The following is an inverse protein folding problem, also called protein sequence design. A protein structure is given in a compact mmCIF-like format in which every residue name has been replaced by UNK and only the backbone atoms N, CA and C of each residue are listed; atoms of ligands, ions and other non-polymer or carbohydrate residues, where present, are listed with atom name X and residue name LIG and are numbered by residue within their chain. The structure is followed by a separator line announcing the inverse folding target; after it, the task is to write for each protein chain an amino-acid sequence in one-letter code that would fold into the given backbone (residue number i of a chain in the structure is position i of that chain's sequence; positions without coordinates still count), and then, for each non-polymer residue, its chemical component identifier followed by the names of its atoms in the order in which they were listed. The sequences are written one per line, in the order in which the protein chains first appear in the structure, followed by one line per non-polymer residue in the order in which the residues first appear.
data_IF_426126882963
#
_entry.id   IF_426126882963
#
_cell.length_a   1.000
_cell.length_b   1.000
_cell.length_c   1.000
_cell.angle_alpha   90.00
_cell.angle_beta   90.00
_cell.angle_gamma   90.00
#
_symmetry.space_group_name_H-M   'P 1'
#
loop_
_entity.id
_entity.type
_entity.pdbx_description
1 polymer ?
#
# COMPACT_ATOMS: atom_id res chain seq x y z
N UNK A 1 -7.19 -2.03 -23.32
CA UNK A 1 -7.16 -0.77 -22.09
C UNK A 1 -7.72 -1.14 -20.69
N UNK A 2 -7.09 -0.66 -19.67
CA UNK A 2 -7.41 -0.96 -18.60
C UNK A 2 -6.82 0.05 -17.42
N UNK A 3 -7.22 1.36 -18.09
CA UNK A 3 -7.15 2.16 -16.84
C UNK A 3 -8.75 3.03 -16.55
N UNK A 4 -9.10 2.77 -15.69
CA UNK A 4 -10.05 3.06 -15.10
C UNK A 4 -9.59 4.92 -14.48
N UNK A 5 -10.36 5.53 -15.17
CA UNK A 5 -9.75 7.03 -15.07
C UNK A 5 -10.41 7.61 -14.11
N UNK A 6 -11.50 7.16 -13.58
CA UNK A 6 -12.27 7.73 -12.53
C UNK A 6 -13.82 7.37 -12.29
N UNK A 7 -14.45 6.97 -10.95
CA UNK A 7 -13.63 7.17 -9.72
C UNK A 7 -13.12 5.68 -9.95
N UNK A 8 -11.98 5.81 -8.48
CA UNK A 8 -11.41 4.08 -8.58
C UNK A 8 -12.11 3.25 -7.51
N UNK A 9 -12.87 2.55 -8.38
CA UNK A 9 -13.69 1.41 -7.86
C UNK A 9 -13.20 -0.11 -8.21
N UNK A 10 -13.11 -0.54 -7.02
CA UNK A 10 -12.58 -2.19 -6.94
C UNK A 10 -13.48 -2.94 -6.72
N UNK A 11 -14.05 -3.84 -7.96
CA UNK A 11 -15.12 -4.52 -7.56
C UNK A 11 -14.08 -5.93 -7.33
N UNK A 12 -13.52 -6.21 -7.81
CA UNK A 12 -12.36 -7.63 -7.60
C UNK A 12 -12.28 -7.64 -5.99
N UNK A 13 -11.72 -6.66 -5.47
CA UNK A 13 -11.89 -7.10 -4.14
C UNK A 13 -12.62 -6.15 -2.94
N UNK A 14 -13.48 -5.64 -2.79
CA UNK A 14 -14.43 -4.89 -2.15
C UNK A 14 -15.31 -4.09 -2.79
N UNK A 15 -16.63 -3.86 -2.61
CA UNK A 15 -17.70 -3.58 -3.08
C UNK A 15 -17.58 -1.59 -2.35
N UNK A 16 -16.76 -0.37 -3.13
CA UNK A 16 -16.54 0.48 -2.71
C UNK A 16 -15.38 1.31 -3.24
N UNK A 17 -15.30 2.43 -2.90
CA UNK A 17 -14.44 3.66 -3.45
C UNK A 17 -13.23 3.82 -2.53
N UNK A 18 -12.14 3.91 -3.49
CA UNK A 18 -11.10 4.37 -3.18
C UNK A 18 -10.47 5.67 -3.41
N UNK A 19 -10.22 6.62 -2.44
CA UNK A 19 -9.98 7.72 -2.45
C UNK A 19 -8.83 7.69 -3.42
N UNK A 20 -8.49 9.36 -4.18
CA UNK A 20 -7.29 9.30 -5.11
C UNK A 20 -5.68 9.66 -3.93
N UNK A 21 -5.24 8.81 -3.74
CA UNK A 21 -3.73 9.10 -3.01
C UNK A 21 -3.17 10.15 -3.88
N UNK A 22 -2.75 10.93 -5.09
CA UNK A 22 -2.34 11.71 -5.64
C UNK A 22 -3.11 12.83 -5.44
N UNK A 23 -4.20 13.28 -5.15
CA UNK A 23 -5.01 14.41 -4.84
C UNK A 23 -4.25 15.20 -3.29
N UNK A 24 -4.24 16.25 -3.50
CA UNK A 24 -3.60 16.44 -2.15
C UNK A 24 -4.75 17.35 -1.57
N UNK A 25 -5.94 17.63 -1.64
CA UNK A 25 -7.21 18.31 -1.00
C UNK A 25 -7.54 16.22 -0.07
N UNK A 26 -7.45 15.60 -0.79
CA UNK A 26 -7.77 13.73 0.25
C UNK A 26 -6.73 13.82 0.73
N UNK A 27 -5.45 14.06 0.52
CA UNK A 27 -4.86 13.99 1.76
C UNK A 27 -5.19 14.68 2.95
N UNK A 28 -4.80 15.89 2.43
CA UNK A 28 -5.40 16.98 3.82
C UNK A 28 -6.50 16.81 4.63
N UNK A 29 -7.45 15.92 3.76
CA UNK A 29 -8.86 15.87 4.46
C UNK A 29 -8.26 14.65 5.02
N UNK A 30 -7.70 13.81 5.22
CA UNK A 30 -7.80 12.10 5.72
C UNK A 30 -6.41 12.45 6.82
N UNK A 31 -5.60 13.35 6.62
CA UNK A 31 -4.52 14.02 7.61
C UNK A 31 -5.27 14.59 8.79
N UNK A 32 -6.75 15.30 8.26
CA UNK A 32 -7.57 16.35 9.49
C UNK A 32 -8.41 14.88 9.96
N UNK A 33 -8.49 14.23 9.48
CA UNK A 33 -9.74 13.12 10.47
C UNK A 33 -8.88 12.35 11.08
N UNK A 34 -7.41 11.88 10.66
CA UNK A 34 -6.16 10.88 11.63
C UNK A 34 -6.41 12.20 12.95
N UNK A 35 -5.71 13.41 12.93
CA UNK A 35 -5.77 14.44 14.26
C UNK A 35 -7.00 14.44 14.95
N UNK A 36 -8.17 14.32 14.20
CA UNK A 36 -9.11 14.62 14.90
C UNK A 36 -9.53 13.12 15.61
N UNK A 37 -9.01 12.02 15.56
CA UNK A 37 -8.96 10.44 16.18
C UNK A 37 -7.87 10.65 17.28
N UNK A 38 -6.66 11.22 16.75
CA UNK A 38 -5.79 11.02 17.71
C UNK A 38 -5.98 12.14 19.13
N UNK A 39 -6.19 13.44 18.71
CA UNK A 39 -7.26 14.22 19.81
C UNK A 39 -8.16 14.16 20.62
N UNK A 40 -9.24 13.19 20.16
CA UNK A 40 -10.50 13.06 20.92
C UNK A 40 -10.50 11.85 21.33
N UNK A 41 -9.79 10.63 20.84
CA UNK A 41 -9.87 8.85 21.16
C UNK A 41 -8.39 8.98 21.97
N UNK A 42 -7.12 9.74 22.02
CA UNK A 42 -5.93 9.70 22.52
C UNK A 42 -5.37 8.16 22.37
N UNK A 43 -5.04 7.56 21.30
CA UNK A 43 -4.98 5.86 20.79
C UNK A 43 -3.26 6.45 21.34
N UNK A 44 -3.01 4.64 21.71
CA UNK A 44 -1.65 4.61 21.91
C UNK A 44 -0.99 4.09 20.43
N UNK A 45 -1.73 4.27 19.21
CA UNK A 45 -1.00 4.26 17.75
C UNK A 45 -1.53 4.11 17.55
N UNK A 46 -1.39 4.24 15.86
CA UNK A 46 -2.33 4.40 14.52
C UNK A 46 -1.60 3.40 13.89
N UNK A 47 -2.88 2.80 13.17
CA UNK A 47 -2.61 1.90 12.25
C UNK A 47 -3.31 2.16 10.83
N UNK A 48 -2.14 2.12 9.53
CA UNK A 48 -2.85 2.61 8.79
C UNK A 48 -3.17 1.35 7.64
N UNK A 49 -4.47 1.13 7.55
CA UNK A 49 -4.82 0.07 6.82
C UNK A 49 -5.47 0.47 5.67
N UNK A 50 -5.02 -0.48 4.12
CA UNK A 50 -5.70 0.07 2.74
C UNK A 50 -4.65 0.76 2.65
N UNK A 51 -3.30 1.16 3.16
CA UNK A 51 -2.79 2.46 2.72
C UNK A 51 -1.60 1.72 1.27
N UNK A 52 -2.50 1.82 0.17
CA UNK A 52 -2.33 1.62 -1.37
C UNK A 52 -3.36 1.45 -2.10
N UNK A 53 -2.99 1.92 -3.47
CA UNK A 53 -3.96 1.63 -4.36
C UNK A 53 -4.99 0.22 -4.47
N UNK A 54 -5.94 0.33 -5.31
CA UNK A 54 -6.37 -1.57 -5.62
C UNK A 54 -6.02 -2.39 -6.33
N UNK A 55 -6.20 -3.76 -5.75
CA UNK A 55 -5.21 -4.56 -6.91
C UNK A 55 -5.06 -4.38 -8.22
N UNK A 56 -3.70 -3.88 -9.01
CA UNK A 56 -3.98 -4.11 -10.41
C UNK A 56 -4.29 -5.90 -11.09
N UNK A 57 -4.54 -5.91 -11.61
CA UNK A 57 -5.17 -7.46 -12.16
C UNK A 57 -4.53 -7.20 -13.61
N UNK A 58 -3.72 -8.53 -13.52
CA UNK A 58 -3.43 -9.02 -15.35
C UNK A 58 -4.91 -9.48 -15.77
N UNK A 59 -5.23 -8.37 -17.10
CA UNK A 59 -6.07 -9.04 -17.94
C UNK A 59 -6.65 -10.13 -18.60
N UNK A 60 -5.36 -10.84 -18.98
CA UNK A 60 -5.15 -12.62 -19.51
C UNK A 60 -3.58 -13.01 -18.65
N UNK A 61 -4.35 -13.97 -18.81
CA UNK A 61 -2.56 -15.33 -18.37
C UNK A 61 -1.42 -15.22 -19.06
N UNK A 62 -1.53 -13.78 -20.35
CA UNK A 62 -0.16 -14.17 -20.39
C UNK A 62 0.41 -12.69 -19.84
N UNK A 63 -0.24 -11.85 -19.21
CA UNK A 63 0.49 -11.01 -18.20
C UNK A 63 0.77 -9.25 -18.77
N UNK A 64 0.31 -9.43 -19.98
CA UNK A 64 0.73 -8.04 -20.57
C UNK A 64 -0.18 -7.05 -20.75
N UNK A 65 -1.49 -7.09 -20.08
CA UNK A 65 -2.62 -5.58 -19.86
C UNK A 65 -2.94 -6.40 -18.30
N UNK A 66 -2.62 -4.94 -17.72
CA UNK A 66 -2.92 -4.94 -16.01
C UNK A 66 -4.16 -4.05 -16.13
N UNK A 67 -5.31 -4.67 -15.48
CA UNK A 67 -6.20 -3.59 -14.85
C UNK A 67 -5.28 -2.82 -13.77
N UNK A 68 -5.43 -1.78 -13.80
CA UNK A 68 -4.74 -0.34 -13.40
C UNK A 68 -5.29 0.55 -12.68
N UNK A 69 -5.10 1.04 -11.71
CA UNK A 69 -5.34 2.23 -11.04
C UNK A 69 -4.97 3.99 -11.10
N UNK A 70 -5.78 4.40 -10.33
CA UNK A 70 -5.12 5.82 -10.45
C UNK A 70 -5.06 6.91 -11.15
N UNK A 71 -5.45 6.79 -12.74
CA UNK A 71 -5.94 7.36 -13.80
C UNK A 71 -7.17 8.55 -13.85
N UNK A 72 -7.17 9.39 -12.01
CA UNK A 72 -7.93 10.29 -11.91
C UNK A 72 -7.32 11.83 -13.09
N UNK A 73 -8.45 12.50 -13.35
CA UNK A 73 -8.13 13.63 -14.16
C UNK A 73 -7.10 14.51 -13.39
N UNK A 74 -6.67 14.77 -12.15
CA UNK A 74 -5.89 15.68 -10.93
C UNK A 74 -4.32 14.56 -11.36
N UNK A 75 -4.75 13.25 -11.26
CA UNK A 75 -3.15 12.39 -11.35
C UNK A 75 -2.81 12.66 -12.62
N UNK A 76 -3.67 12.08 -13.78
CA UNK A 76 -3.46 12.50 -15.08
C UNK A 76 -2.40 13.91 -15.61
N UNK A 77 -3.04 15.25 -15.06
CA UNK A 77 -2.70 16.21 -15.86
C UNK A 77 -1.16 16.37 -14.79
N UNK A 78 -0.79 16.02 -13.58
CA UNK A 78 0.35 16.02 -12.47
C UNK A 78 1.20 15.45 -13.31
N UNK A 79 0.96 14.17 -13.58
CA UNK A 79 2.41 13.41 -14.64
C UNK A 79 2.44 13.94 -16.06
N UNK A 80 1.78 14.25 -16.70
CA UNK A 80 1.18 14.43 -17.94
C UNK A 80 1.91 15.74 -17.99
N UNK A 81 1.83 17.37 -16.71
CA UNK A 81 2.94 18.42 -16.89
C UNK A 81 4.35 17.85 -16.62
N UNK A 82 4.87 16.73 -16.06
CA UNK A 82 5.99 16.50 -15.42
C UNK A 82 6.56 15.80 -16.54
N UNK A 83 5.86 14.65 -17.41
CA UNK A 83 6.38 13.60 -17.99
C UNK A 83 5.93 14.01 -19.49
N UNK A 84 5.59 15.08 -19.95
CA UNK A 84 5.31 15.50 -21.71
C UNK A 84 4.68 14.11 -22.18
N UNK A 85 3.51 13.08 -21.54
CA UNK A 85 3.19 11.81 -21.83
C UNK A 85 1.77 12.10 -20.67
N UNK A 86 0.76 11.70 -21.59
CA UNK A 86 -0.34 11.34 -20.20
C UNK A 86 -0.66 10.01 -20.15
N UNK A 87 -0.84 9.35 -18.88
CA UNK A 87 -0.78 8.00 -18.57
C UNK A 87 -1.28 7.00 -19.02
N UNK A 88 -2.44 7.79 -19.91
CA UNK A 88 -3.48 6.75 -20.28
C UNK A 88 -2.72 6.53 -21.50
N UNK A 89 -2.18 6.64 -22.26
CA UNK A 89 -1.26 6.60 -23.30
C UNK A 89 -0.32 5.80 -23.38
N UNK A 90 0.22 5.12 -22.27
CA UNK A 90 1.67 4.70 -21.42
C UNK A 90 1.54 3.24 -21.46
N UNK A 91 2.33 2.75 -22.48
CA UNK A 91 2.07 1.35 -22.50
C UNK A 91 2.90 0.72 -21.07
N UNK A 92 2.43 -0.53 -20.89
CA UNK A 92 3.45 -1.38 -19.80
C UNK A 92 4.58 -2.00 -20.03
N UNK A 93 5.66 -2.31 -19.59
CA UNK A 93 6.67 -2.47 -20.10
C UNK A 93 7.95 -1.64 -20.79
N UNK A 94 7.17 -0.08 -20.93
CA UNK A 94 7.84 1.07 -20.52
C UNK A 94 8.65 1.79 -19.91
N UNK A 95 9.75 2.50 -19.90
CA UNK A 95 10.65 3.54 -19.06
C UNK A 95 8.98 4.55 -18.71
N UNK A 96 8.42 4.58 -19.55
CA UNK A 96 7.17 5.64 -18.86
C UNK A 96 6.28 5.17 -17.93
N UNK A 97 5.73 3.57 -18.25
CA UNK A 97 5.03 2.92 -17.36
C UNK A 97 5.90 2.93 -15.94
N UNK A 98 7.21 3.11 -15.60
CA UNK A 98 8.01 2.55 -14.69
C UNK A 98 7.83 4.13 -14.06
N UNK A 99 8.00 4.84 -14.67
CA UNK A 99 7.86 6.33 -14.25
C UNK A 99 6.46 6.50 -13.32
N UNK A 100 5.43 5.94 -14.19
CA UNK A 100 4.14 6.28 -13.86
C UNK A 100 3.86 5.14 -12.48
N UNK A 101 4.14 4.03 -12.55
CA UNK A 101 4.49 3.45 -11.45
C UNK A 101 5.25 3.97 -10.10
N UNK A 102 6.03 4.41 -10.59
CA UNK A 102 6.65 4.60 -9.00
C UNK A 102 6.28 6.28 -9.01
N UNK A 103 5.56 7.06 -9.97
CA UNK A 103 4.51 8.03 -9.38
C UNK A 103 3.74 7.99 -7.95
N UNK A 104 2.76 7.03 -8.72
CA UNK A 104 1.67 6.13 -7.46
C UNK A 104 2.23 5.76 -6.41
N UNK A 105 3.67 5.33 -6.41
CA UNK A 105 4.23 4.51 -5.23
C UNK A 105 4.38 5.64 -4.15
N UNK A 106 5.41 6.75 -5.01
CA UNK A 106 5.25 8.11 -4.59
C UNK A 106 4.39 8.52 -3.68
N UNK A 107 3.16 9.14 -4.11
CA UNK A 107 1.76 9.81 -3.84
C UNK A 107 1.54 8.61 -2.78
N UNK A 108 1.41 7.42 -2.18
CA UNK A 108 1.37 6.83 -1.13
C UNK A 108 2.66 7.06 0.01
N UNK A 109 3.46 6.97 -0.53
CA UNK A 109 4.99 7.00 0.23
C UNK A 109 4.82 8.74 0.92
N UNK A 110 4.30 9.87 0.45
CA UNK A 110 4.37 10.79 0.25
C UNK A 110 3.42 10.65 2.02
N UNK A 111 1.85 10.53 1.51
CA UNK A 111 0.78 9.83 3.06
C UNK A 111 1.25 9.44 3.67
N UNK A 112 2.20 8.39 3.48
CA UNK A 112 2.70 7.59 5.17
C UNK A 112 3.51 8.59 5.51
N UNK A 113 4.41 9.02 5.17
CA UNK A 113 5.30 10.65 5.79
C UNK A 113 4.73 11.48 6.56
N UNK A 114 3.52 12.16 5.98
CA UNK A 114 3.24 13.02 6.27
C UNK A 114 2.29 12.75 7.55
N UNK A 115 1.69 11.53 7.56
CA UNK A 115 1.00 10.83 8.54
C UNK A 115 2.24 10.37 10.05
N UNK A 116 3.20 10.09 9.68
CA UNK A 116 4.31 10.16 10.45
C UNK A 116 5.37 11.51 11.69
N UNK A 117 4.76 12.14 10.10
CA UNK A 117 5.31 13.28 10.79
C UNK A 117 3.96 14.04 11.53
N UNK A 118 2.59 13.92 11.28
CA UNK A 118 2.05 14.26 12.31
C UNK A 118 1.68 13.34 13.42
N UNK A 119 1.93 12.28 13.84
CA UNK A 119 1.60 11.31 14.66
C UNK A 119 3.00 11.40 15.68
N UNK A 120 4.10 12.03 15.26
CA UNK A 120 4.96 12.61 15.94
C UNK A 120 5.11 13.51 16.58
N UNK A 121 3.67 14.52 16.25
CA UNK A 121 4.00 15.23 17.64
C UNK A 121 3.06 15.17 18.68
N UNK A 122 2.37 14.26 18.69
CA UNK A 122 1.56 13.80 20.16
C UNK A 122 2.55 12.53 20.38
N UNK A 123 3.52 12.26 19.92
CA UNK A 123 4.43 11.09 20.46
C UNK A 123 3.49 9.78 20.73
N UNK A 124 3.05 9.46 19.50
CA UNK A 124 2.39 7.86 19.01
C UNK A 124 3.08 7.26 18.07
N UNK A 125 3.08 6.02 18.14
CA UNK A 125 3.64 5.32 16.50
C UNK A 125 2.70 5.07 15.64
N UNK A 126 2.85 5.05 14.69
CA UNK A 126 2.24 4.86 13.12
C UNK A 126 3.24 3.34 12.87
N UNK A 127 2.38 2.90 12.67
CA UNK A 127 2.37 1.07 11.74
C UNK A 127 1.18 1.07 10.45
N UNK A 128 1.52 -0.04 9.39
CA UNK A 128 0.60 -0.01 8.08
C UNK A 128 0.73 -1.26 7.95
N UNK A 129 -0.39 -1.96 7.22
CA UNK A 129 -1.01 -3.00 6.95
C UNK A 129 -0.12 -2.91 5.61
N UNK A 130 1.05 -4.29 5.66
CA UNK A 130 1.48 -4.59 4.33
C UNK A 130 1.55 -5.30 3.55
N UNK A 131 1.58 -5.84 2.08
CA UNK A 131 1.69 -7.45 1.49
C UNK A 131 3.19 -7.75 1.76
N UNK A 132 3.26 -8.78 2.44
CA UNK A 132 4.59 -9.49 2.17
C UNK A 132 5.43 -9.54 1.15
N UNK A 133 5.46 -9.89 0.38
CA UNK A 133 5.93 -9.88 -1.33
C UNK A 133 6.29 -8.19 -1.72
N UNK A 134 7.41 -8.36 -1.63
CA UNK A 134 8.07 -6.57 -1.80
C UNK A 134 7.66 -6.36 -3.44
N UNK A 135 7.92 -7.21 -3.64
CA UNK A 135 7.99 -7.21 -5.87
C UNK A 135 6.55 -6.87 -5.94
N UNK A 136 5.22 -7.75 -5.97
CA UNK A 136 4.12 -7.53 -6.11
C UNK A 136 3.40 -6.45 -5.18
N UNK A 137 3.86 -6.18 -3.69
CA UNK A 137 3.33 -5.02 -3.22
C UNK A 137 3.49 -3.81 -3.89
N UNK A 138 4.65 -3.81 -4.20
CA UNK A 138 5.19 -2.67 -5.49
C UNK A 138 4.40 -2.56 -6.52
N UNK A 139 4.27 -3.62 -7.74
CA UNK A 139 3.94 -3.88 -8.92
C UNK A 139 2.69 -3.52 -8.94
N UNK A 140 1.56 -4.37 -8.04
CA UNK A 140 0.02 -4.48 -8.25
C UNK A 140 -0.99 -4.05 -7.06
N UNK A 141 -0.13 -3.40 -5.93
CA UNK A 141 -0.65 -2.60 -4.86
C UNK A 141 0.13 -1.17 -5.12
N UNK A 142 1.14 -0.39 -5.19
CA UNK A 142 1.54 0.74 -5.43
C UNK A 142 2.65 1.20 -4.29
N UNK A 143 2.35 0.48 -3.42
CA UNK A 143 3.08 -0.39 -1.73
C UNK A 143 4.40 -0.51 -1.78
N UNK A 144 5.18 0.38 -1.45
CA UNK A 144 6.67 0.76 -1.14
C UNK A 144 7.16 0.48 0.01
N UNK A 145 6.72 -0.17 0.97
CA UNK A 145 6.71 -0.26 2.10
C UNK A 145 8.58 -0.31 2.54
N UNK A 146 9.65 -1.11 1.42
CA UNK A 146 11.15 -0.80 2.21
C UNK A 146 10.85 0.49 2.06
N UNK A 147 11.07 1.55 1.13
CA UNK A 147 11.36 2.90 1.28
C UNK A 147 10.63 3.57 2.54
N UNK A 148 9.29 3.03 3.11
CA UNK A 148 8.71 3.45 4.29
C UNK A 148 9.99 3.23 5.43
N UNK A 149 10.65 2.03 5.14
CA UNK A 149 11.01 1.52 6.06
C UNK A 149 12.91 2.43 6.21
N UNK A 150 13.32 2.45 5.03
CA UNK A 150 14.39 2.97 4.88
C UNK A 150 14.52 4.24 5.09
N UNK A 151 13.77 4.90 5.54
CA UNK A 151 13.52 6.81 5.84
C UNK A 151 12.85 6.83 6.82
N UNK A 152 12.66 5.75 7.57
CA UNK A 152 12.13 5.60 8.91
C UNK A 152 10.73 6.79 9.48
N UNK A 153 9.82 6.08 7.94
CA UNK A 153 8.00 6.83 7.89
C UNK A 153 7.42 5.61 8.18
N UNK A 154 7.94 4.51 9.21
CA UNK A 154 6.97 3.56 9.88
C UNK A 154 7.27 3.10 10.81
N UNK A 155 6.86 2.69 12.36
CA UNK A 155 7.47 2.66 13.16
C UNK A 155 7.66 0.85 13.23
N UNK A 156 6.46 0.33 12.73
CA UNK A 156 6.07 -1.35 12.49
C UNK A 156 5.49 -1.78 10.89
N UNK A 157 5.67 -2.94 10.76
CA UNK A 157 4.63 -2.92 9.93
C UNK A 157 3.50 -4.25 10.35
N UNK A 158 2.56 -4.38 10.22
CA UNK A 158 1.56 -5.19 10.36
C UNK A 158 1.07 -6.01 9.12
N UNK A 159 2.28 -6.93 8.24
CA UNK A 159 2.21 -7.86 7.53
C UNK A 159 1.16 -8.91 7.18
N UNK A 160 0.44 -9.05 5.78
CA UNK A 160 -0.80 -9.55 5.87
C UNK A 160 -0.22 -11.26 5.28
N UNK A 161 0.34 -12.31 6.29
CA UNK A 161 0.14 -13.55 6.12
C UNK A 161 -0.68 -14.23 5.90
N UNK A 162 -1.13 -14.41 4.57
CA UNK A 162 -2.45 -14.91 4.09
C UNK A 162 -1.78 -16.30 3.30
N UNK A 163 -1.09 -17.24 4.44
CA UNK A 163 -1.07 -18.83 3.98
C UNK A 163 -1.49 -19.72 5.39
N UNK A 164 -1.75 -20.57 4.77
CA UNK A 164 -1.99 -21.73 5.88
C UNK A 164 -0.65 -22.67 6.18
N UNK A 165 1.02 -22.24 5.23
CA UNK A 165 2.01 -23.33 5.12
C UNK A 165 3.33 -22.25 5.99
N UNK A 166 3.26 -22.86 6.82
CA UNK A 166 4.35 -22.65 7.82
C UNK A 166 5.60 -22.34 7.01
N UNK A 167 6.25 -23.17 6.25
CA UNK A 167 7.68 -22.86 5.55
C UNK A 167 7.36 -21.14 4.74
N UNK A 168 6.18 -21.08 4.19
CA UNK A 168 6.02 -19.94 3.37
C UNK A 168 5.88 -18.72 4.43
N UNK A 169 5.14 -18.80 5.51
CA UNK A 169 4.65 -17.96 6.32
C UNK A 169 6.09 -17.59 6.81
N UNK A 170 7.14 -18.39 7.46
CA UNK A 170 8.47 -17.80 7.96
C UNK A 170 9.09 -17.02 7.04
N UNK A 171 9.41 -17.93 5.83
CA UNK A 171 10.33 -17.21 4.50
C UNK A 171 9.48 -15.97 4.23
N UNK A 172 8.35 -15.79 3.98
CA UNK A 172 7.89 -14.30 3.76
C UNK A 172 7.88 -13.11 4.91
N UNK A 173 8.02 -13.65 6.95
CA UNK A 173 8.20 -12.86 7.78
C UNK A 173 9.97 -12.52 7.35
N UNK A 174 10.99 -13.92 7.47
CA UNK A 174 11.86 -13.12 6.99
C UNK A 174 12.38 -12.45 5.74
N UNK A 175 11.89 -12.48 5.29
CA UNK A 175 12.17 -11.60 3.64
C UNK A 175 11.72 -10.37 4.14
N UNK A 176 10.59 -9.69 4.68
CA UNK A 176 10.46 -8.47 5.28
C UNK A 176 11.53 -7.99 6.26
N UNK A 177 11.58 -9.10 7.09
CA UNK A 177 13.07 -8.81 8.02
C UNK A 177 14.09 -8.22 7.37
N UNK A 178 14.93 -9.31 6.56
CA UNK A 178 16.09 -8.61 5.89
C UNK A 178 15.80 -7.01 4.73
N UNK A 179 14.39 -6.93 4.68
CA UNK A 179 14.44 -5.61 3.51
C UNK A 179 13.78 -4.28 4.24
N UNK A 180 13.48 -4.52 5.50
CA UNK A 180 14.04 -3.69 6.61
C UNK A 180 14.94 -3.11 7.24
N UNK A 181 14.62 -2.11 8.01
CA UNK A 181 15.42 -1.48 8.80
C UNK A 181 15.40 -2.52 10.38
N UNK A 182 16.83 -2.27 10.73
CA UNK A 182 16.49 -2.91 12.22
C UNK A 182 15.20 -2.59 13.44
N UNK A 183 15.31 -1.45 13.49
CA UNK A 183 14.50 -0.50 13.95
C UNK A 183 13.35 -0.50 13.66
N UNK A 184 12.55 -0.61 12.40
CA UNK A 184 11.06 -1.34 12.00
C UNK A 184 10.37 -2.58 12.68
N UNK A 185 9.86 -2.51 13.66
CA UNK A 185 9.21 -3.62 14.01
C UNK A 185 8.09 -4.02 13.12
N UNK A 186 7.99 -5.87 13.30
CA UNK A 186 7.36 -6.57 12.40
C UNK A 186 6.10 -7.10 13.27
N UNK A 187 5.21 -7.47 12.99
CA UNK A 187 3.94 -7.84 13.92
C UNK A 187 2.90 -8.60 12.89
N UNK A 188 3.03 -9.63 12.47
CA UNK A 188 2.58 -10.27 11.77
C UNK A 188 1.23 -10.67 11.95
N UNK A 189 0.18 -10.90 11.06
CA UNK A 189 -1.26 -10.79 11.10
C UNK A 189 -1.42 -12.33 10.60
N UNK A 190 -1.50 -13.44 11.05
CA UNK A 190 -1.92 -15.02 10.35
C UNK A 190 -3.77 -14.55 10.12
N UNK A 191 -4.20 -15.32 9.07
CA UNK A 191 -5.25 -15.45 8.79
C UNK A 191 -5.84 -16.85 9.31
N UNK A 192 -6.50 -16.42 10.47
CA UNK A 192 -6.93 -17.87 11.56
C UNK A 192 -7.92 -18.08 10.71
N UNK A 193 -8.82 -17.95 10.07
CA UNK A 193 -9.85 -18.19 9.05
C UNK A 193 -9.50 -19.61 8.04
N UNK A 194 -7.99 -19.52 7.93
CA UNK A 194 -7.46 -20.40 6.68
C UNK A 194 -6.94 -21.88 7.68
N UNK A 195 -7.23 -21.97 8.51
CA UNK A 195 -6.93 -23.07 9.61
C UNK A 195 -7.82 -23.32 10.50
N UNK A 196 -9.36 -23.11 9.67
CA UNK A 196 -10.49 -23.56 10.31
C UNK A 196 -10.33 -25.08 10.46
N UNK A 197 -10.17 -25.63 12.04
CA UNK A 197 -10.60 -26.95 12.01
C UNK A 197 -8.97 -27.43 12.08
N UNK A 198 -7.04 -26.84 12.05
CA UNK A 198 -6.49 -26.97 12.00
C UNK A 198 -5.46 -26.53 13.17
N UNK A 199 -6.24 -26.20 14.15
CA UNK A 199 -5.52 -25.43 15.56
C UNK A 199 -3.96 -25.66 15.64
N UNK A 200 -3.39 -26.86 15.63
CA UNK A 200 -2.11 -27.48 15.61
C UNK A 200 -1.20 -27.04 14.50
N UNK A 201 -1.65 -26.63 13.15
CA UNK A 201 -1.22 -25.74 12.36
C UNK A 201 -0.84 -24.19 12.13
N UNK A 202 -1.43 -23.95 13.30
CA UNK A 202 -1.92 -22.05 13.82
C UNK A 202 -0.90 -22.23 14.94
N UNK A 203 -0.56 -22.86 15.81
CA UNK A 203 0.76 -23.12 16.86
C UNK A 203 1.99 -23.72 16.72
N UNK A 204 2.38 -24.08 14.82
CA UNK A 204 3.04 -24.47 14.21
C UNK A 204 3.84 -22.84 13.47
N UNK A 205 2.81 -22.02 13.18
CA UNK A 205 2.98 -21.11 12.71
C UNK A 205 3.83 -19.67 13.18
#
# INVERSE_FOLDING_TARGET
KYNSPTPVASLSEHNGYFLDPANPEVQAYLLTLLEEIITKYKPDGINLDYIRYPQSISANFAGYELSNWGYTEYARNEFKSAMNVDPIDVKYGTPQWDAWAKYRQNKISSFVFKAKRLTAKYNIPVTAVIFPDRFKSMEVKMQDWKTWSDNNYIDAFTPLILTCDKDTAVYLINDIRQNSKPTTKIYPGLFVAFMNGKPDDLLRQ
#
